data_IF_188887309816
#
_entry.id   IF_188887309816
#
_cell.length_a   1.000
_cell.length_b   1.000
_cell.length_c   1.000
_cell.angle_alpha   90.00
_cell.angle_beta   90.00
_cell.angle_gamma   90.00
#
_symmetry.space_group_name_H-M   'P 1'
#
loop_
_entity.id
_entity.type
_entity.pdbx_description
1 polymer ?
#
# COMPACT_ATOMS: atom_id res chain seq x y z
N UNK A 1 -11.67 10.33 17.24
CA UNK A 1 -12.11 10.37 15.77
C UNK A 1 -11.11 9.60 15.60
N UNK A 2 -11.49 8.82 14.46
CA UNK A 2 -10.21 8.09 13.59
C UNK A 2 -9.37 8.58 12.69
N UNK A 3 -7.92 9.12 13.07
CA UNK A 3 -7.18 9.77 11.96
C UNK A 3 -6.92 8.75 10.49
N UNK A 4 -7.72 8.90 9.66
CA UNK A 4 -7.21 8.16 8.34
C UNK A 4 -5.75 8.94 7.57
N UNK A 5 -4.98 7.66 7.63
CA UNK A 5 -3.49 7.44 7.68
C UNK A 5 -3.36 7.82 5.90
N UNK A 6 -3.09 8.74 5.48
CA UNK A 6 -2.63 8.69 3.69
C UNK A 6 -1.24 8.19 3.86
N UNK A 7 -1.36 7.13 2.65
CA UNK A 7 0.16 7.06 2.32
C UNK A 7 1.00 7.63 1.07
N UNK A 8 2.23 8.22 1.17
CA UNK A 8 1.96 8.89 -0.13
C UNK A 8 2.49 7.69 -1.22
N UNK A 9 2.26 8.28 -2.68
CA UNK A 9 2.40 6.97 -3.51
C UNK A 9 3.91 5.75 -3.86
N UNK A 10 4.65 6.65 -3.01
CA UNK A 10 6.03 6.25 -3.45
C UNK A 10 5.93 5.46 -2.21
N UNK A 11 5.55 4.70 -1.41
CA UNK A 11 5.36 3.90 0.28
C UNK A 11 4.04 3.21 -0.58
N UNK A 12 3.57 3.68 -1.26
CA UNK A 12 2.59 1.96 -1.82
C UNK A 12 3.51 1.80 -3.13
N UNK A 13 3.96 2.16 -3.96
CA UNK A 13 5.02 1.47 -5.20
C UNK A 13 5.89 0.92 -4.48
N UNK A 14 6.47 0.73 -3.57
CA UNK A 14 7.94 0.19 -2.54
C UNK A 14 6.69 -0.82 -2.30
N UNK A 15 5.57 -1.17 -1.37
CA UNK A 15 5.37 -2.24 -1.00
C UNK A 15 5.13 -3.53 -2.37
N UNK A 16 4.44 -2.92 -3.60
CA UNK A 16 4.42 -3.69 -4.86
C UNK A 16 5.85 -4.46 -5.13
N UNK A 17 6.74 -3.63 -4.85
CA UNK A 17 8.41 -3.93 -5.40
C UNK A 17 8.27 -5.44 -4.51
N UNK A 18 8.76 -4.61 -3.17
CA UNK A 18 8.67 -5.84 -2.03
C UNK A 18 7.82 -7.19 -2.46
N UNK A 19 6.71 -7.09 -2.38
CA UNK A 19 5.80 -8.45 -2.80
C UNK A 19 5.97 -8.72 -3.91
N UNK A 20 6.80 -8.02 -5.19
CA UNK A 20 7.07 -8.46 -6.17
C UNK A 20 8.87 -9.72 -6.25
N UNK A 21 9.38 -9.12 -5.60
CA UNK A 21 10.23 -9.61 -4.87
C UNK A 21 10.25 -10.81 -3.70
N UNK A 22 8.89 -11.23 -3.51
CA UNK A 22 8.69 -12.21 -2.45
C UNK A 22 8.71 -12.12 -1.46
N UNK A 23 8.83 -10.59 -0.99
CA UNK A 23 9.16 -10.55 0.94
C UNK A 23 7.34 -10.27 1.54
N UNK A 24 7.56 -11.43 2.91
CA UNK A 24 6.82 -11.38 3.16
C UNK A 24 5.68 -10.20 3.59
N UNK A 25 4.67 -10.01 4.06
CA UNK A 25 3.57 -9.07 3.71
C UNK A 25 3.86 -8.08 5.42
N UNK A 26 4.10 -9.18 6.21
CA UNK A 26 4.57 -8.82 7.82
C UNK A 26 5.81 -8.47 8.25
N UNK A 27 6.65 -8.74 6.88
CA UNK A 27 8.29 -7.28 7.02
C UNK A 27 7.90 -6.15 6.59
N UNK A 28 7.25 -6.30 5.05
CA UNK A 28 6.52 -4.82 4.74
C UNK A 28 5.75 -3.90 5.34
N UNK A 29 4.79 -4.51 6.21
CA UNK A 29 3.83 -3.73 7.06
C UNK A 29 4.70 -3.17 8.11
N UNK A 30 5.96 -4.32 8.85
CA UNK A 30 6.55 -3.80 9.73
C UNK A 30 7.98 -2.67 9.49
N UNK A 31 8.59 -3.05 8.11
CA UNK A 31 9.38 -1.79 7.86
C UNK A 31 9.05 -0.21 7.10
N UNK A 32 8.02 -0.92 6.76
CA UNK A 32 6.97 0.79 6.14
C UNK A 32 5.95 1.19 7.13
N UNK A 33 6.30 0.91 8.39
CA UNK A 33 5.30 1.16 9.21
C UNK A 33 3.62 1.69 8.66
N UNK A 34 2.92 0.27 8.25
CA UNK A 34 1.91 0.54 7.74
C UNK A 34 0.80 -0.09 8.75
N UNK A 35 -0.18 0.40 9.33
CA UNK A 35 -1.26 0.16 10.31
C UNK A 35 -2.15 -0.77 9.95
N UNK A 36 -1.84 -0.89 8.59
CA UNK A 36 -3.76 -1.52 8.09
C UNK A 36 -2.66 -2.35 7.15
N UNK A 37 -2.54 -4.60 7.48
CA UNK A 37 -2.73 -5.32 5.96
C UNK A 37 -3.57 -5.25 4.74
N UNK A 38 -4.68 -4.64 5.20
CA UNK A 38 -5.56 -4.45 4.51
C UNK A 38 -5.45 -3.39 3.45
N UNK A 39 -4.69 -2.83 3.35
CA UNK A 39 -4.04 -1.23 2.98
C UNK A 39 -3.33 -1.85 1.43
N UNK A 40 -2.49 -3.12 2.04
CA UNK A 40 -1.30 -3.75 1.43
C UNK A 40 -1.92 -4.37 0.26
N UNK A 41 -2.99 -5.09 0.52
CA UNK A 41 -4.27 -6.25 -0.33
C UNK A 41 -4.75 -5.42 -1.17
N UNK A 42 -4.99 -4.13 -1.12
CA UNK A 42 -5.78 -3.13 -1.81
C UNK A 42 -5.03 -2.76 -2.36
N UNK A 43 -3.57 -2.37 -2.36
CA UNK A 43 -2.52 -1.83 -3.49
C UNK A 43 -1.97 -2.84 -4.38
N UNK A 44 -2.00 -4.32 -4.11
CA UNK A 44 -1.74 -5.07 -4.89
C UNK A 44 -2.74 -5.49 -5.38
N UNK A 45 -4.08 -5.62 -5.00
CA UNK A 45 -5.28 -5.66 -6.39
C UNK A 45 -4.81 -4.16 -7.32
N UNK A 46 -5.01 -3.46 -6.83
CA UNK A 46 -5.21 -1.92 -7.96
C UNK A 46 -3.72 -2.69 -8.84
N UNK A 47 -2.62 -3.22 -8.38
CA UNK A 47 -1.61 -2.98 -9.65
C UNK A 47 -1.87 -4.45 -10.07
N UNK A 48 -2.37 -5.51 -9.76
CA UNK A 48 -3.09 -6.86 -10.72
C UNK A 48 -3.65 -6.16 -11.61
N UNK A 49 -4.64 -5.29 -10.64
CA UNK A 49 -5.56 -4.59 -12.52
C UNK A 49 -4.83 -3.49 -13.01
N UNK A 50 -4.00 -3.45 -13.46
CA UNK A 50 -2.88 -2.43 -13.97
C UNK A 50 -3.47 -0.76 -13.16
N UNK A 51 -4.41 -0.28 -12.44
CA UNK A 51 -4.80 0.60 -11.65
C UNK A 51 -4.10 0.91 -10.94
N UNK A 52 -2.91 1.18 -11.31
CA UNK A 52 -1.59 2.27 -10.62
C UNK A 52 -2.16 3.32 -10.09
N UNK A 53 -2.86 4.65 -11.42
CA UNK A 53 -3.15 5.92 -11.19
C UNK A 53 -4.32 5.93 -9.85
N UNK A 54 -4.98 5.04 -8.89
CA UNK A 54 -5.37 5.29 -7.42
C UNK A 54 -4.27 5.28 -6.70
N UNK A 55 -3.42 5.27 -6.62
CA UNK A 55 -2.61 5.15 -6.19
C UNK A 55 -2.11 6.93 -5.77
N UNK A 56 -1.99 7.63 -6.69
CA UNK A 56 -2.07 9.17 -6.14
C UNK A 56 -4.01 9.80 -5.88
N UNK A 57 -4.98 8.62 -5.47
CA UNK A 57 -6.31 8.72 -5.15
C UNK A 57 -5.91 9.18 -3.27
N UNK A 58 -6.27 10.74 -2.89
CA UNK A 58 -6.42 10.55 -1.76
C UNK A 58 -7.50 9.56 -0.75
N UNK A 59 -7.34 9.36 0.34
CA UNK A 59 -8.23 8.48 1.16
C UNK A 59 -9.44 9.72 1.08
N UNK A 60 -10.49 9.22 0.70
CA UNK A 60 -11.99 9.97 0.77
C UNK A 60 -11.83 10.74 2.21
N UNK A 61 -12.67 11.91 2.46
CA UNK A 61 -12.82 12.54 4.14
C UNK A 61 -13.72 11.19 5.12
#
# INVERSE_FOLDING_TARGET
MRTRVSYPVEVKQKVVEMRLAGVPMKEIIQKLNIKNKTQVQTWMRWHKARETHRFEQPVGK
#
